data_IF_749959220165
#
_entry.id   IF_749959220165
#
_cell.length_a   1.000
_cell.length_b   1.000
_cell.length_c   1.000
_cell.angle_alpha   90.00
_cell.angle_beta   90.00
_cell.angle_gamma   90.00
#
_symmetry.space_group_name_H-M   'P 1'
#
loop_
_entity.id
_entity.type
_entity.pdbx_description
1 polymer ?
#
# COMPACT_ATOMS: atom_id res chain seq x y z
N UNK A 1 -9.64 -1.18 -10.69
CA UNK A 1 -10.24 -1.61 -9.14
C UNK A 1 -9.50 -1.75 -8.73
N UNK A 2 -10.03 -1.17 -7.42
CA UNK A 2 -8.66 -1.86 -5.78
C UNK A 2 -8.89 -3.04 -5.37
N UNK A 3 -8.03 -3.83 -5.20
CA UNK A 3 -8.25 -5.20 -4.55
C UNK A 3 -9.23 -5.41 -3.14
N UNK A 4 -10.02 -5.96 -2.77
CA UNK A 4 -10.42 -5.81 -1.28
C UNK A 4 -9.99 -6.09 -0.30
N UNK A 5 -8.49 -6.72 -0.61
CA UNK A 5 -7.40 -7.08 0.47
C UNK A 5 -6.28 -6.57 -0.38
N UNK A 6 -5.64 -6.51 0.70
CA UNK A 6 -3.86 -5.42 0.73
C UNK A 6 -3.17 -6.71 1.55
N UNK A 7 -1.98 -7.56 0.57
CA UNK A 7 -1.07 -7.71 1.32
C UNK A 7 -0.08 -7.16 1.65
N UNK A 8 0.36 -8.21 2.68
CA UNK A 8 1.54 -7.30 3.64
C UNK A 8 2.34 -8.45 3.82
N UNK A 9 3.84 -7.83 4.37
CA UNK A 9 4.63 -8.78 5.14
C UNK A 9 5.47 -8.50 6.38
N UNK A 10 6.08 -9.00 7.25
CA UNK A 10 7.05 -8.21 8.25
C UNK A 10 8.20 -8.98 8.24
N UNK A 11 9.37 -8.02 8.71
CA UNK A 11 10.85 -8.90 8.33
C UNK A 11 10.92 -9.43 9.81
N UNK A 12 12.46 -10.04 9.58
CA UNK A 12 13.36 -10.75 10.76
C UNK A 12 13.15 -9.78 12.04
N UNK A 13 12.95 -10.63 13.22
CA UNK A 13 12.74 -12.26 13.59
C UNK A 13 11.59 -12.87 12.83
N UNK A 14 10.56 -11.96 13.14
CA UNK A 14 8.74 -12.44 12.52
C UNK A 14 8.31 -13.18 11.26
N UNK A 15 8.79 -12.73 10.00
CA UNK A 15 8.58 -13.21 8.66
C UNK A 15 7.25 -13.84 8.60
N UNK A 16 6.19 -13.01 8.94
CA UNK A 16 4.81 -12.93 8.96
C UNK A 16 4.42 -12.36 6.90
N UNK A 17 3.32 -13.11 6.56
CA UNK A 17 2.88 -12.65 5.42
C UNK A 17 1.72 -12.39 5.95
N UNK A 18 0.64 -12.18 5.39
CA UNK A 18 -1.27 -11.88 5.16
C UNK A 18 -1.53 -11.17 4.86
N UNK A 19 -3.04 -11.35 4.22
CA UNK A 19 -3.91 -10.47 3.74
C UNK A 19 -5.08 -9.72 4.56
N UNK A 20 -5.11 -8.52 5.07
CA UNK A 20 -6.10 -7.56 5.50
C UNK A 20 -7.31 -7.01 4.59
N UNK A 21 -8.32 -6.75 4.82
CA UNK A 21 -9.39 -6.06 3.98
C UNK A 21 -8.67 -4.53 2.98
N UNK A 22 -8.57 -3.99 2.50
CA UNK A 22 -8.18 -2.75 2.27
C UNK A 22 -8.76 -1.55 2.87
N UNK A 23 -9.85 -1.43 3.09
CA UNK A 23 -10.51 -0.23 4.17
C UNK A 23 -9.91 -0.63 5.26
N UNK A 24 -9.94 -1.86 6.03
CA UNK A 24 -9.18 -2.02 7.57
C UNK A 24 -7.88 -1.39 7.42
N UNK A 25 -6.79 -1.63 6.24
CA UNK A 25 -5.85 -1.44 6.25
C UNK A 25 -5.60 0.10 6.33
N UNK A 26 -6.60 0.54 5.53
CA UNK A 26 -6.48 2.56 5.69
C UNK A 26 -6.79 2.74 6.96
N UNK A 27 -7.30 2.16 8.03
CA UNK A 27 -7.93 2.58 9.25
C UNK A 27 -6.69 2.89 10.37
N UNK A 28 -5.97 2.14 9.87
CA UNK A 28 -4.67 1.97 10.91
C UNK A 28 -3.54 2.86 10.53
N UNK A 29 -3.93 3.80 9.56
CA UNK A 29 -2.54 4.56 8.97
C UNK A 29 -2.19 5.30 9.82
N UNK A 30 -3.20 6.41 10.75
CA UNK A 30 -2.78 7.21 11.28
C UNK A 30 -3.01 6.83 13.06
N UNK A 31 -2.72 5.69 13.02
CA UNK A 31 -3.32 4.61 14.24
C UNK A 31 -2.26 4.16 15.18
N UNK A 32 -1.71 5.34 16.32
CA UNK A 32 -0.77 4.55 17.59
C UNK A 32 0.36 5.75 17.15
N UNK A 33 1.78 5.32 18.17
CA UNK A 33 2.92 5.86 18.35
C UNK A 33 3.59 5.14 17.48
N UNK A 34 4.28 6.43 15.76
CA UNK A 34 4.83 5.41 15.26
C UNK A 34 4.14 4.94 13.78
N UNK A 35 3.05 5.83 13.92
CA UNK A 35 2.05 5.71 12.35
C UNK A 35 2.65 5.66 11.80
N UNK A 36 1.91 5.02 10.36
CA UNK A 36 2.52 5.26 8.93
C UNK A 36 1.88 7.02 8.38
N UNK A 37 1.43 7.28 8.87
CA UNK A 37 1.81 8.59 8.82
C UNK A 37 2.73 9.54 9.12
N UNK A 38 3.69 8.82 10.48
CA UNK A 38 4.57 9.41 11.20
C UNK A 38 6.05 8.90 10.29
N UNK A 39 5.76 7.77 10.16
CA UNK A 39 6.91 6.97 9.33
C UNK A 39 6.25 6.23 8.07
N UNK A 40 5.93 6.84 6.97
CA UNK A 40 5.08 6.05 5.88
C UNK A 40 6.01 4.83 5.47
N UNK A 41 4.71 3.81 5.59
CA UNK A 41 5.61 2.58 4.55
C UNK A 41 5.85 2.32 3.30
N UNK A 42 7.03 1.07 3.33
CA UNK A 42 7.56 0.89 2.12
C UNK A 42 6.95 -0.12 0.55
N UNK A 43 6.45 -0.11 -0.41
CA UNK A 43 6.35 -1.49 -0.98
C UNK A 43 6.61 -1.62 -1.96
N UNK A 44 6.75 -2.96 -2.33
CA UNK A 44 6.83 -2.75 -3.83
C UNK A 44 5.88 -3.09 -4.67
N UNK A 45 5.65 -1.73 -6.34
CA UNK A 45 4.79 -2.10 -7.09
C UNK A 45 5.54 -2.68 -8.43
N UNK A 46 4.51 -3.66 -8.59
CA UNK A 46 4.96 -4.47 -9.76
C UNK A 46 3.75 -4.35 -10.68
N UNK A 47 4.07 -3.55 -12.24
CA UNK A 47 3.24 -3.63 -13.42
C UNK A 47 4.18 -3.73 -14.62
N UNK A 48 3.47 -3.68 -15.55
CA UNK A 48 3.67 -3.62 -16.78
C UNK A 48 4.17 -2.20 -17.36
N UNK A 49 5.32 -2.36 -18.22
CA UNK A 49 5.92 -0.63 -18.93
C UNK A 49 6.04 -1.57 -20.38
N UNK A 50 5.24 -1.12 -21.57
CA UNK A 50 5.66 -1.18 -22.71
C UNK A 50 5.83 -2.90 -23.14
N UNK A 51 5.29 -3.36 -22.54
CA UNK A 51 4.86 -4.94 -22.84
C UNK A 51 5.91 -5.43 -21.52
N UNK A 52 7.07 -5.20 -20.97
CA UNK A 52 7.45 -5.45 -19.66
C UNK A 52 6.95 -5.76 -18.41
N UNK A 53 7.52 -6.28 -17.45
CA UNK A 53 7.42 -6.83 -15.99
C UNK A 53 8.37 -5.65 -15.48
N UNK A 54 8.24 -4.56 -14.79
CA UNK A 54 8.61 -3.42 -14.01
C UNK A 54 8.26 -3.93 -12.28
N UNK A 55 9.52 -3.25 -11.56
CA UNK A 55 9.41 -3.35 -10.42
C UNK A 55 9.55 -2.29 -9.41
N UNK A 56 8.64 -1.34 -8.86
CA UNK A 56 9.51 0.02 -8.08
C UNK A 56 9.34 -0.30 -6.48
N UNK A 57 10.04 0.41 -5.63
CA UNK A 57 10.07 0.31 -4.69
C UNK A 57 9.73 1.76 -4.34
N UNK A 58 8.39 2.00 -3.69
CA UNK A 58 8.22 2.76 -2.99
C UNK A 58 7.66 3.16 -1.57
N UNK A 59 7.67 4.94 -1.74
CA UNK A 59 7.39 4.78 -0.14
C UNK A 59 5.75 5.74 -0.02
N UNK A 60 5.22 5.21 0.59
CA UNK A 60 3.30 5.22 0.58
C UNK A 60 3.14 6.53 1.41
N UNK A 61 2.62 7.77 0.91
CA UNK A 61 1.75 8.36 1.62
C UNK A 61 0.54 9.08 1.60
N UNK A 62 -0.44 8.93 2.08
CA UNK A 62 -1.49 10.39 2.39
C UNK A 62 -2.67 9.57 1.51
N UNK A 63 -2.67 7.61 2.30
CA UNK A 63 -3.58 6.85 1.68
C UNK A 63 -5.16 8.02 1.31
N UNK A 64 -5.77 8.36 -0.42
CA UNK A 64 -6.99 8.51 0.04
C UNK A 64 -8.01 7.95 -1.12
N UNK A 65 -9.16 7.60 -0.32
CA UNK A 65 -10.16 6.35 -0.97
C UNK A 65 -11.43 7.24 -1.94
N UNK A 66 -11.14 7.25 -2.86
CA UNK A 66 -11.79 8.47 -3.96
C UNK A 66 -13.05 7.51 -4.26
N UNK A 67 -14.12 8.04 -3.80
CA UNK A 67 -15.27 7.54 -4.62
C UNK A 67 -16.00 8.34 -5.51
N UNK A 68 -16.74 7.49 -6.64
CA UNK A 68 -17.25 8.61 -7.59
C UNK A 68 -18.55 9.22 -7.19
N UNK A 69 -18.94 9.83 -7.65
CA UNK A 69 -19.84 10.88 -7.28
C UNK A 69 -21.32 10.56 -7.54
N UNK A 70 -21.60 9.10 -7.73
CA UNK A 70 -22.67 8.81 -8.19
C UNK A 70 -22.80 6.82 -7.63
N UNK A 71 -22.01 6.80 -6.56
CA UNK A 71 -21.99 5.68 -6.09
C UNK A 71 -22.28 5.65 -4.47
N UNK A 72 -22.87 4.86 -3.41
CA UNK A 72 -23.13 5.03 -2.41
C UNK A 72 -21.99 4.02 -1.57
N UNK A 73 -20.89 4.62 -1.90
CA UNK A 73 -19.50 4.04 -1.31
C UNK A 73 -18.62 3.09 -1.95
N UNK A 74 -17.61 2.10 -1.49
CA UNK A 74 -16.96 1.37 -2.30
C UNK A 74 -17.49 -0.31 -2.65
N UNK A 75 -18.43 -0.21 -1.87
CA UNK A 75 -19.52 -1.95 -2.81
C UNK A 75 -19.59 -2.18 -3.83
N UNK A 76 -19.57 -0.72 -4.62
CA UNK A 76 -20.19 -1.15 -5.84
C UNK A 76 -18.61 -0.97 -6.64
N UNK A 77 -17.13 -1.46 -6.08
CA UNK A 77 -16.02 -1.34 -6.95
C UNK A 77 -15.43 -0.49 -7.55
N UNK A 78 -16.11 0.82 -7.72
CA UNK A 78 -15.74 1.67 -8.61
C UNK A 78 -15.12 2.86 -7.64
N UNK A 79 -14.40 2.18 -6.62
CA UNK A 79 -13.29 3.24 -6.18
C UNK A 79 -11.97 3.58 -6.57
N UNK A 80 -11.49 4.32 -6.68
CA UNK A 80 -10.09 4.58 -6.43
C UNK A 80 -9.07 4.90 -5.51
N UNK A 81 -8.19 4.18 -4.96
CA UNK A 81 -7.12 4.06 -3.94
C UNK A 81 -6.30 5.16 -4.76
N UNK A 82 -6.04 6.29 -4.13
CA UNK A 82 -4.58 7.05 -4.37
C UNK A 82 -3.89 6.92 -2.79
N UNK A 83 -2.33 7.06 -3.27
CA UNK A 83 -1.36 7.42 -2.21
C UNK A 83 -0.64 8.78 -2.96
N UNK A 84 -0.44 9.20 -2.14
CA UNK A 84 1.43 9.72 -2.76
C UNK A 84 2.29 8.98 -2.55
N UNK A 85 3.24 9.24 -3.35
CA UNK A 85 3.97 8.30 -3.49
C UNK A 85 5.83 8.93 -3.69
N UNK A 86 6.82 8.23 -3.54
CA UNK A 86 7.94 8.86 -3.65
C UNK A 86 8.54 7.75 -3.94
N UNK A 87 9.52 7.43 -5.03
CA UNK A 87 9.94 6.22 -5.68
C UNK A 87 11.31 6.68 -4.89
N UNK A 88 11.84 5.10 -4.45
CA UNK A 88 12.76 5.35 -3.77
C UNK A 88 13.70 3.78 -3.92
N UNK A 89 14.97 3.91 -3.94
CA UNK A 89 15.91 3.21 -4.38
C UNK A 89 17.16 3.12 -5.58
N UNK A 90 17.67 2.17 -6.21
CA UNK A 90 18.48 2.32 -7.38
C UNK A 90 18.07 2.58 -8.97
N UNK A 91 16.39 2.24 -8.91
CA UNK A 91 15.48 2.15 -10.50
C UNK A 91 14.45 3.25 -9.68
N UNK A 92 14.61 4.49 -8.67
CA UNK A 92 13.67 5.74 -8.63
C UNK A 92 13.63 6.33 -9.56
N UNK A 93 12.32 6.79 -10.03
CA UNK A 93 11.48 8.09 -11.15
C UNK A 93 11.77 9.44 -10.48
N UNK A 94 12.49 10.09 -11.34
CA UNK A 94 12.47 11.55 -10.63
C UNK A 94 11.00 12.20 -10.46
N UNK A 95 11.41 12.99 -8.92
CA UNK A 95 10.16 13.92 -9.05
C UNK A 95 9.07 14.64 -9.97
N UNK A 96 8.11 14.31 -10.16
CA UNK A 96 7.27 15.20 -11.23
C UNK A 96 6.99 14.28 -12.27
N UNK A 97 8.30 13.26 -12.50
CA UNK A 97 7.55 12.22 -13.41
C UNK A 97 7.15 10.84 -13.40
N UNK A 98 5.73 10.50 -14.09
CA UNK A 98 4.94 9.30 -13.36
C UNK A 98 4.90 7.73 -14.29
N UNK A 99 4.50 6.96 -13.64
CA UNK A 99 4.41 5.92 -15.00
C UNK A 99 3.64 5.77 -14.87
N UNK A 100 3.02 5.48 -16.58
CA UNK A 100 2.03 4.98 -16.54
C UNK A 100 2.33 3.29 -16.96
N UNK A 101 1.27 2.49 -16.17
CA UNK A 101 1.29 1.47 -16.36
C UNK A 101 0.07 0.20 -17.60
N UNK A 102 1.06 -0.54 -18.40
CA UNK A 102 0.35 -1.32 -19.14
C UNK A 102 -1.06 -2.26 -18.84
N UNK A 103 -0.65 -2.33 -17.52
CA UNK A 103 -1.89 -3.42 -16.81
C UNK A 103 -2.16 -3.02 -15.17
N UNK A 104 -3.27 -3.85 -14.85
CA UNK A 104 -3.33 -3.79 -13.15
C UNK A 104 -1.72 -3.57 -12.66
N UNK A 105 -1.64 -3.11 -11.56
CA UNK A 105 -0.65 -2.72 -10.67
C UNK A 105 -0.66 -3.73 -9.76
N UNK A 106 -0.26 -4.42 -9.15
CA UNK A 106 0.58 -5.16 -7.66
C UNK A 106 0.98 -4.33 -6.52
N UNK A 107 0.74 -4.89 -5.40
CA UNK A 107 1.31 -3.60 -4.08
C UNK A 107 1.36 -4.67 -3.67
N UNK A 108 2.81 -4.73 -3.19
CA UNK A 108 3.13 -5.04 -1.68
C UNK A 108 3.46 -4.42 -0.39
N UNK A 109 3.06 -4.50 0.93
CA UNK A 109 3.25 -3.26 1.49
C UNK A 109 4.02 -4.22 2.58
N UNK A 110 5.34 -3.45 3.03
CA UNK A 110 6.17 -3.65 3.81
C UNK A 110 5.70 -3.40 5.24
N UNK A 111 5.12 -3.78 6.67
CA UNK A 111 5.31 -4.26 7.84
C UNK A 111 5.89 -3.76 8.43
N UNK A 112 6.86 -3.63 8.32
CA UNK A 112 8.03 -3.83 9.41
C UNK A 112 7.78 -3.56 11.03
N UNK A 113 7.17 -2.45 10.87
CA UNK A 113 6.71 -1.86 12.19
C UNK A 113 5.59 -2.80 13.31
N UNK A 114 4.98 -3.44 12.62
CA UNK A 114 3.42 -4.03 13.41
C UNK A 114 4.38 -5.35 14.49
N UNK A 115 5.58 -5.97 14.20
CA UNK A 115 6.40 -6.72 14.90
C UNK A 115 7.16 -6.41 16.09
N UNK A 116 6.61 -5.10 17.00
CA UNK A 116 6.98 -5.04 18.47
C UNK A 116 5.61 -5.28 19.36
N UNK A 117 5.16 -6.34 18.77
CA UNK A 117 3.60 -7.03 19.26
C UNK A 117 5.09 -7.29 21.18
N UNK A 118 5.10 -6.45 21.91
CA UNK A 118 5.28 -7.47 23.47
C UNK A 118 3.75 -7.80 23.55
N UNK A 119 3.76 -9.11 23.20
CA UNK A 119 3.15 -10.33 23.67
C UNK A 119 1.77 -9.89 23.77
N UNK A 120 0.93 -8.96 23.08
CA UNK A 120 -0.20 -9.09 22.84
C UNK A 120 -1.13 -8.45 21.94
N UNK A 121 -2.06 -9.15 21.21
CA UNK A 121 -3.09 -8.55 20.55
C UNK A 121 -3.25 -9.45 19.01
N UNK A 122 -4.51 -10.09 19.39
CA UNK A 122 -5.12 -10.65 18.51
C UNK A 122 -6.09 -9.44 17.70
N UNK A 123 -5.45 -10.04 15.90
CA UNK A 123 -5.97 -9.04 14.85
C UNK A 123 -7.73 -9.42 15.34
N UNK A 124 -8.57 -9.51 15.74
CA UNK A 124 -9.80 -9.57 15.33
C UNK A 124 -10.18 -9.04 14.03
#
# INVERSE_FOLDING_TARGET
GISPNTGWFTDRPYREAGQIPTEEFLTLWDEGENSFADDPPNADFTCSVNGEVVNYVLELQNPALLVPYVSEGCDSGICVLNYDITFIGPDAVAEGEGVECDSAGHLFIDLLRFSDHSGDQTMM
#
